data_IF_618119104254
#
_entry.id   IF_618119104254
#
_cell.length_a   1.000
_cell.length_b   1.000
_cell.length_c   1.000
_cell.angle_alpha   90.00
_cell.angle_beta   90.00
_cell.angle_gamma   90.00
#
_symmetry.space_group_name_H-M   'P 1'
#
loop_
_entity.id
_entity.type
_entity.pdbx_description
1 polymer ?
#
# COMPACT_ATOMS: atom_id res chain seq x y z
N UNK A 1 -9.41 4.62 -0.45
CA UNK A 1 -8.65 3.55 0.64
C UNK A 1 -7.11 4.32 0.49
N UNK A 2 -6.38 4.71 0.95
CA UNK A 2 -5.13 5.05 1.67
C UNK A 2 -4.40 3.74 2.40
N UNK A 3 -3.33 3.83 2.13
CA UNK A 3 -2.77 2.49 3.59
C UNK A 3 -3.06 3.17 4.65
N UNK A 4 -2.80 4.66 4.80
CA UNK A 4 -3.55 5.03 6.03
C UNK A 4 -4.77 4.76 6.86
N UNK A 5 -5.42 4.91 5.73
CA UNK A 5 -7.24 4.75 5.70
C UNK A 5 -7.26 3.50 6.39
N UNK A 6 -6.72 2.23 5.86
CA UNK A 6 -6.73 0.69 5.91
C UNK A 6 -6.30 0.44 7.03
N UNK A 7 -4.95 0.60 7.74
CA UNK A 7 -4.72 0.89 9.22
C UNK A 7 -5.29 1.21 9.92
N UNK A 8 -5.92 2.62 9.97
CA UNK A 8 -7.31 3.06 10.63
C UNK A 8 -8.40 2.54 11.24
N UNK A 9 -8.94 1.95 10.23
CA UNK A 9 -10.31 0.73 10.15
C UNK A 9 -9.85 -0.44 10.56
N UNK A 10 -8.52 -1.01 10.28
CA UNK A 10 -8.19 -2.29 10.63
C UNK A 10 -7.60 -2.77 12.07
N UNK A 11 -6.91 -1.14 12.99
CA UNK A 11 -6.25 -1.14 13.46
C UNK A 11 -5.02 -2.07 13.49
N UNK A 12 -4.58 -2.29 12.17
CA UNK A 12 -3.16 -3.04 12.32
C UNK A 12 -2.61 -1.98 11.27
N UNK A 13 -1.06 -2.51 11.34
CA UNK A 13 0.16 -1.43 10.75
C UNK A 13 0.16 -2.73 9.77
N UNK A 14 0.43 -1.89 8.73
CA UNK A 14 0.57 -2.28 6.95
C UNK A 14 1.80 -1.80 6.07
N UNK A 15 3.04 -2.62 5.99
CA UNK A 15 4.16 -1.91 5.63
C UNK A 15 4.67 -2.69 4.57
N UNK A 16 4.84 -2.17 3.08
CA UNK A 16 5.18 -3.02 2.00
C UNK A 16 6.42 -2.88 2.16
N UNK A 17 7.40 -4.55 2.30
CA UNK A 17 8.50 -4.91 2.33
C UNK A 17 8.92 -5.91 1.16
N UNK A 18 10.26 -6.56 1.26
CA UNK A 18 10.99 -7.06 0.54
C UNK A 18 11.25 -6.33 -1.14
N UNK A 19 11.96 -7.20 -1.57
CA UNK A 19 13.00 -6.41 -2.77
C UNK A 19 11.97 -5.51 -4.07
N UNK A 20 12.14 -4.71 -4.49
CA UNK A 20 11.47 -3.43 -4.91
C UNK A 20 10.54 -2.71 -4.34
N UNK A 21 10.63 -2.70 -2.85
CA UNK A 21 9.76 -2.40 -1.74
C UNK A 21 10.05 -0.76 -2.00
N UNK A 22 11.48 -0.34 -1.98
CA UNK A 22 11.93 1.25 -2.24
C UNK A 22 11.23 1.78 -3.70
N UNK A 23 10.51 3.15 -3.84
CA UNK A 23 10.85 3.89 -4.86
C UNK A 23 12.36 3.68 -5.47
N UNK A 24 13.23 4.10 -5.12
CA UNK A 24 14.65 4.41 -5.04
C UNK A 24 15.46 3.13 -5.36
N UNK A 25 15.50 2.79 -6.41
CA UNK A 25 16.29 1.16 -6.20
C UNK A 25 17.27 1.34 -5.98
N UNK A 26 18.33 2.43 -6.54
CA UNK A 26 19.84 2.67 -6.27
C UNK A 26 19.87 2.23 -4.52
N UNK A 27 18.92 3.18 -3.92
CA UNK A 27 19.34 2.75 -2.32
C UNK A 27 18.53 1.61 -1.72
N UNK A 28 17.76 1.15 -1.65
CA UNK A 28 17.57 -0.44 -2.33
C UNK A 28 18.97 -1.07 -2.09
N UNK A 29 19.42 -1.47 -3.49
CA UNK A 29 20.87 -2.10 -3.41
C UNK A 29 22.03 -1.49 -2.55
N UNK A 30 21.95 -0.46 -2.47
CA UNK A 30 22.86 0.17 -1.24
C UNK A 30 22.71 -0.50 0.50
N UNK A 31 21.84 -0.69 1.21
CA UNK A 31 21.06 -0.90 1.74
C UNK A 31 21.07 -2.51 2.18
N UNK A 32 21.00 -3.52 1.52
CA UNK A 32 20.62 -4.41 1.30
C UNK A 32 21.53 -5.28 2.20
N UNK A 33 21.03 -6.08 2.80
CA UNK A 33 22.02 -6.38 3.88
C UNK A 33 22.19 -5.51 4.93
N UNK A 34 21.91 -4.90 5.51
CA UNK A 34 22.50 -3.84 6.64
C UNK A 34 20.78 -4.38 7.91
N UNK A 35 21.26 -4.08 9.11
CA UNK A 35 20.83 -4.30 10.26
C UNK A 35 19.34 -4.10 9.60
N UNK A 36 17.90 -4.12 9.79
CA UNK A 36 16.61 -3.28 9.19
C UNK A 36 16.23 -3.55 8.10
N UNK A 37 17.23 -3.80 7.55
CA UNK A 37 16.98 -4.04 5.82
C UNK A 37 17.47 -5.36 5.38
N UNK A 38 16.59 -6.33 5.77
CA UNK A 38 16.90 -8.03 6.16
C UNK A 38 16.33 -8.47 4.82
N UNK A 39 14.41 -7.89 5.04
CA UNK A 39 13.78 -8.22 4.52
C UNK A 39 14.07 -7.42 2.58
N UNK A 40 15.05 -6.75 2.42
CA UNK A 40 15.00 -6.43 0.95
C UNK A 40 15.74 -7.51 0.11
N UNK A 41 16.28 -8.68 0.72
CA UNK A 41 16.38 -10.10 0.13
C UNK A 41 14.90 -10.71 0.03
N UNK A 42 14.05 -10.37 0.58
CA UNK A 42 12.69 -11.57 0.22
C UNK A 42 11.85 -11.09 -0.85
N UNK A 43 11.19 -11.66 -1.20
CA UNK A 43 10.12 -11.50 -2.75
C UNK A 43 9.40 -10.09 -1.95
N UNK A 44 8.65 -9.47 -3.14
CA UNK A 44 7.86 -8.27 -2.48
C UNK A 44 6.42 -8.62 -2.03
N UNK A 45 6.60 -8.29 -0.56
CA UNK A 45 5.41 -8.51 0.31
C UNK A 45 5.09 -7.73 1.53
N UNK A 46 3.56 -7.84 1.89
CA UNK A 46 2.75 -7.34 2.71
C UNK A 46 2.83 -7.36 4.14
N UNK A 47 3.13 -6.94 5.16
CA UNK A 47 3.54 -7.01 6.42
C UNK A 47 2.51 -6.39 7.25
N UNK A 48 1.82 -7.15 7.63
CA UNK A 48 0.75 -7.04 8.57
C UNK A 48 0.64 -7.25 9.67
N UNK A 49 1.15 -6.07 11.02
CA UNK A 49 1.15 -6.66 12.35
C UNK A 49 0.20 -5.67 13.25
N UNK A 50 -0.17 -6.41 14.14
CA UNK A 50 -1.36 -5.97 15.20
C UNK A 50 -0.63 -6.34 16.77
N UNK A 51 -1.15 -5.66 17.03
CA UNK A 51 -1.10 -5.60 18.76
C UNK A 51 -2.26 -5.36 19.34
N UNK A 52 -2.59 -6.33 19.93
CA UNK A 52 -4.03 -6.45 21.03
C UNK A 52 -3.72 -7.61 21.75
N UNK A 53 -5.21 -7.94 22.23
CA UNK A 53 -4.85 -8.99 23.25
C UNK A 53 -5.83 -10.51 21.94
N UNK A 54 -5.04 -11.63 22.15
CA UNK A 54 -4.78 -12.43 21.64
C UNK A 54 -6.47 -12.79 20.55
N UNK A 55 -7.45 -12.79 21.61
CA UNK A 55 -8.91 -12.81 20.29
C UNK A 55 -9.24 -11.74 19.62
N UNK A 56 -8.98 -10.82 19.77
CA UNK A 56 -8.93 -9.48 19.02
C UNK A 56 -8.30 -9.01 17.72
N UNK A 57 -7.03 -9.74 18.31
CA UNK A 57 -6.01 -9.26 17.35
C UNK A 57 -6.06 -10.34 16.07
N UNK A 58 -6.61 -11.54 16.58
CA UNK A 58 -6.88 -12.72 15.69
C UNK A 58 -8.05 -12.12 14.35
N UNK A 59 -9.14 -11.57 15.06
CA UNK A 59 -10.03 -10.58 14.03
C UNK A 59 -9.50 -9.70 13.64
N UNK A 60 -8.74 -8.63 13.98
CA UNK A 60 -8.33 -7.12 13.25
C UNK A 60 -7.05 -7.92 12.11
N UNK A 61 -6.28 -9.39 12.35
CA UNK A 61 -5.65 -9.59 10.98
C UNK A 61 -6.20 -9.92 10.25
N UNK A 62 -7.37 -10.71 10.52
CA UNK A 62 -8.15 -11.58 9.20
C UNK A 62 -9.03 -10.05 8.68
N UNK A 63 -9.40 -9.25 9.11
CA UNK A 63 -9.59 -8.10 8.09
C UNK A 63 -8.96 -7.72 7.65
N UNK A 64 -7.96 -7.24 8.00
CA UNK A 64 -6.92 -6.74 7.39
C UNK A 64 -6.20 -7.69 5.98
N UNK A 65 -5.99 -9.07 6.49
CA UNK A 65 -5.80 -9.65 5.39
C UNK A 65 -6.93 -9.84 4.28
N UNK A 66 -7.92 -10.05 4.71
CA UNK A 66 -9.00 -9.63 3.73
C UNK A 66 -9.42 -8.13 2.38
N UNK A 67 -8.88 -7.53 3.09
CA UNK A 67 -8.66 -6.02 2.79
C UNK A 67 -7.71 -6.40 1.55
N UNK A 68 -6.44 -6.57 2.19
CA UNK A 68 -4.93 -6.62 1.57
C UNK A 68 -5.25 -7.21 0.23
N UNK A 69 -5.95 -8.35 0.34
CA UNK A 69 -5.89 -9.39 -0.86
C UNK A 69 -6.92 -8.98 -1.95
N UNK A 70 -7.73 -8.13 -1.44
CA UNK A 70 -8.93 -7.48 -2.46
C UNK A 70 -7.90 -6.17 -3.29
N UNK A 71 -6.88 -6.11 -2.65
CA UNK A 71 -5.89 -4.94 -3.46
C UNK A 71 -4.67 -5.50 -4.05
N UNK A 72 -4.34 -7.10 -4.22
CA UNK A 72 -3.16 -7.55 -4.61
C UNK A 72 -4.38 -8.47 -5.93
N UNK A 73 -5.24 -8.21 -6.35
CA UNK A 73 -6.24 -8.68 -7.70
C UNK A 73 -6.11 -7.19 -8.56
N UNK A 74 -5.37 -7.10 -9.37
CA UNK A 74 -5.25 -6.71 -10.63
C UNK A 74 -6.68 -6.31 -11.11
N UNK A 75 -7.53 -4.67 -11.37
CA UNK A 75 -8.79 -5.06 -11.80
C UNK A 75 -8.41 -4.62 -13.28
N UNK A 76 -9.28 -5.10 -14.59
CA UNK A 76 -9.10 -4.49 -15.39
C UNK A 76 -8.69 -2.86 -15.67
N UNK A 77 -8.10 -2.86 -17.12
CA UNK A 77 -7.99 -1.00 -16.97
C UNK A 77 -9.34 -0.27 -17.37
N UNK A 78 -9.14 0.89 -16.58
CA UNK A 78 -10.80 1.63 -16.71
C UNK A 78 -11.58 0.95 -15.76
N UNK A 79 -11.68 0.06 -15.28
CA UNK A 79 -12.70 -0.81 -13.96
C UNK A 79 -12.20 -0.41 -12.73
N UNK A 80 -11.03 0.20 -12.39
CA UNK A 80 -10.45 0.23 -11.01
C UNK A 80 -10.69 1.96 -11.14
N UNK A 81 -12.03 2.40 -10.46
CA UNK A 81 -12.17 3.12 -9.61
C UNK A 81 -11.78 3.84 -8.18
N UNK A 82 -10.75 3.01 -7.95
CA UNK A 82 -10.38 3.61 -6.61
C UNK A 82 -8.69 4.32 -6.82
N UNK A 83 -8.17 2.94 -7.79
CA UNK A 83 -6.93 3.75 -8.91
C UNK A 83 -6.74 5.35 -9.42
N UNK A 84 -8.28 5.51 -9.99
CA UNK A 84 -8.35 7.08 -11.01
C UNK A 84 -8.68 7.88 -9.40
N UNK A 85 -9.50 7.41 -8.67
CA UNK A 85 -9.56 8.52 -7.24
C UNK A 85 -8.33 8.82 -6.98
N UNK A 86 -7.74 8.01 -6.84
CA UNK A 86 -6.12 8.20 -5.98
C UNK A 86 -5.37 9.10 -6.76
N UNK A 87 -5.51 8.84 -8.26
CA UNK A 87 -4.45 9.71 -9.18
C UNK A 87 -5.12 10.94 -9.36
N UNK A 88 -6.57 11.21 -9.24
CA UNK A 88 -6.97 12.16 -9.43
C UNK A 88 -6.78 13.30 -8.13
N UNK A 89 -6.64 12.48 -6.46
CA UNK A 89 -6.14 13.58 -5.78
C UNK A 89 -4.80 13.66 -5.38
N UNK A 90 -3.94 12.78 -6.30
CA UNK A 90 -2.68 12.99 -6.37
C UNK A 90 -2.18 14.66 -7.23
N UNK A 91 -3.07 14.34 -8.50
CA UNK A 91 -2.85 15.50 -9.60
C UNK A 91 -3.40 16.59 -8.82
N UNK A 92 -4.61 16.60 -8.19
CA UNK A 92 -4.68 18.17 -7.79
C UNK A 92 -3.87 18.21 -6.65
N UNK A 93 -3.37 17.36 -5.34
CA UNK A 93 -2.42 18.02 -4.38
C UNK A 93 -0.74 18.37 -5.36
N UNK A 94 -0.18 17.64 -6.48
CA UNK A 94 0.93 18.09 -7.39
C UNK A 94 0.15 19.08 -8.40
N UNK A 95 -1.00 19.84 -8.38
CA UNK A 95 -1.41 21.22 -8.69
C UNK A 95 -0.69 20.47 -10.72
N UNK A 96 -1.36 19.62 -10.88
CA UNK A 96 -0.94 18.93 -12.43
C UNK A 96 -2.79 18.64 -12.88
N UNK A 97 -3.57 18.49 -12.05
CA UNK A 97 -4.96 18.25 -12.54
C UNK A 97 -5.25 18.76 -13.84
N UNK A 98 -5.51 17.76 -14.73
CA UNK A 98 -6.32 18.50 -15.78
C UNK A 98 -7.66 17.92 -15.95
N UNK A 99 -8.38 18.93 -16.17
CA UNK A 99 -9.94 19.00 -16.49
C UNK A 99 -9.95 18.59 -18.12
N UNK A 100 -10.25 17.28 -17.88
CA UNK A 100 -10.76 16.49 -19.11
C UNK A 100 -12.34 17.23 -19.74
N UNK A 101 -12.97 17.75 -18.72
CA UNK A 101 -14.47 18.02 -19.48
C UNK A 101 -14.36 19.80 -19.65
N UNK A 102 -13.44 20.48 -19.05
CA UNK A 102 -13.36 21.63 -19.58
C UNK A 102 -13.04 21.63 -21.47
N UNK A 103 -13.82 21.40 -22.15
CA UNK A 103 -13.97 21.84 -23.86
C UNK A 103 -13.37 22.92 -23.75
N UNK A 104 -12.52 23.44 -24.74
CA UNK A 104 -12.17 24.83 -25.32
C UNK A 104 -13.32 25.89 -25.49
#
# INVERSE_FOLDING_TARGET
MTAKQLEQETGCKIMVRGKGSMRDKKKEDANRGKPNWEHLSDELHVLITVEDTENRAKLKLQRAVDEVQKLLVPQAEGEDELKKRQLMELAIINGTYRDTTAKP
#
